data_IF_260782734785
#
_entry.id   IF_260782734785
#
_cell.length_a   1.000
_cell.length_b   1.000
_cell.length_c   1.000
_cell.angle_alpha   90.00
_cell.angle_beta   90.00
_cell.angle_gamma   90.00
#
_symmetry.space_group_name_H-M   'P 1'
#
loop_
_entity.id
_entity.type
_entity.pdbx_description
1 polymer ?
#
# COMPACT_ATOMS: atom_id res chain seq x y z
N UNK A 1 8.49 -8.40 -4.32
CA UNK A 1 8.50 -8.41 -3.01
C UNK A 1 7.06 -9.00 -3.28
N UNK A 2 6.51 -9.99 -1.88
CA UNK A 2 5.17 -10.74 -2.40
C UNK A 2 4.14 -10.20 -0.70
N UNK A 3 3.19 -10.08 -1.07
CA UNK A 3 2.15 -9.50 -0.43
C UNK A 3 0.82 -9.87 -0.97
N UNK A 4 -0.54 -9.34 0.71
CA UNK A 4 -1.78 -9.41 -0.21
C UNK A 4 -1.89 -8.06 -0.06
N UNK A 5 -3.14 -7.91 -2.00
CA UNK A 5 -3.56 -6.71 -2.20
C UNK A 5 -4.55 -5.75 -0.81
N UNK A 6 -4.78 -5.41 -0.02
CA UNK A 6 -5.47 -4.12 0.88
C UNK A 6 -6.22 -3.02 0.37
N UNK A 7 -6.01 -2.98 -0.31
CA UNK A 7 -6.63 -1.73 -0.65
C UNK A 7 -6.59 -1.26 -2.41
N UNK A 8 -7.51 -0.73 -3.21
CA UNK A 8 -7.24 -0.42 -4.20
C UNK A 8 -8.03 1.11 -4.64
N UNK A 9 -8.11 2.12 -4.98
CA UNK A 9 -8.53 3.19 -5.18
C UNK A 9 -7.56 4.52 -5.36
N UNK A 10 -8.41 5.81 -5.39
CA UNK A 10 -7.89 7.06 -5.33
C UNK A 10 -6.80 7.27 -4.21
N UNK A 11 -5.76 8.00 -4.13
CA UNK A 11 -5.40 8.72 -2.67
C UNK A 11 -5.57 10.32 -2.71
N UNK A 12 -5.12 10.67 -1.42
CA UNK A 12 -4.70 11.92 -0.92
C UNK A 12 -3.51 12.19 -1.27
N UNK A 13 -2.39 11.76 -1.45
CA UNK A 13 -1.17 12.12 -1.59
C UNK A 13 -0.57 12.03 -3.05
N UNK A 14 -1.34 11.33 -3.92
CA UNK A 14 -0.88 11.70 -5.49
C UNK A 14 -2.44 10.90 -6.48
N UNK A 15 -2.22 11.54 -7.42
CA UNK A 15 -3.30 11.51 -8.54
C UNK A 15 -3.41 9.97 -9.02
N UNK A 16 -4.62 9.28 -9.68
CA UNK A 16 -4.69 7.90 -10.21
C UNK A 16 -4.84 7.05 -9.58
N UNK A 17 -5.30 5.61 -9.77
CA UNK A 17 -4.99 4.48 -8.80
C UNK A 17 -4.00 4.21 -8.91
N UNK A 18 -3.60 3.58 -7.31
CA UNK A 18 -2.70 3.52 -6.66
C UNK A 18 -3.45 1.77 -5.67
N UNK A 19 -2.44 0.88 -5.67
CA UNK A 19 -2.58 -0.74 -5.00
C UNK A 19 -1.70 -0.38 -3.70
N UNK A 20 -2.87 0.00 -2.76
CA UNK A 20 -1.97 -0.82 -1.53
C UNK A 20 -1.64 -2.03 -0.86
N UNK A 21 -0.80 -2.84 -0.50
CA UNK A 21 -0.02 -3.66 -0.24
C UNK A 21 0.41 -4.49 1.08
N UNK A 22 -0.26 -5.18 1.77
CA UNK A 22 0.25 -5.65 3.15
C UNK A 22 1.38 -6.99 2.38
N UNK A 23 2.60 -6.49 3.03
CA UNK A 23 3.81 -7.29 2.21
C UNK A 23 4.06 -8.72 3.51
N UNK A 24 4.23 -9.49 3.05
CA UNK A 24 4.29 -10.53 3.91
C UNK A 24 5.55 -10.42 5.16
N UNK A 25 6.85 -9.83 4.47
CA UNK A 25 7.74 -9.31 5.18
C UNK A 25 7.83 -7.25 5.55
N UNK A 26 8.68 -7.56 6.78
CA UNK A 26 8.94 -6.00 6.96
C UNK A 26 9.19 -5.71 5.99
N UNK A 27 9.39 -4.24 5.27
CA UNK A 27 9.84 -3.60 3.99
C UNK A 27 9.39 -3.17 3.18
N UNK A 28 8.12 -2.55 3.61
CA UNK A 28 7.30 -1.58 3.24
C UNK A 28 7.92 -0.35 3.80
N UNK A 29 7.13 0.84 3.72
CA UNK A 29 6.88 2.41 3.83
C UNK A 29 6.49 2.53 4.98
N UNK A 30 4.55 2.35 5.52
CA UNK A 30 4.10 2.33 5.98
C UNK A 30 3.74 1.28 6.74
N UNK A 31 2.28 2.11 7.30
CA UNK A 31 1.70 0.94 8.29
C UNK A 31 0.04 0.40 7.94
N UNK A 32 -0.24 0.99 6.26
CA UNK A 32 -1.42 1.74 5.50
C UNK A 32 -1.61 2.79 5.44
N UNK A 33 -1.00 3.90 6.67
CA UNK A 33 -1.80 4.97 6.21
C UNK A 33 -0.64 6.06 4.95
N UNK A 34 -0.91 7.27 5.13
CA UNK A 34 0.15 8.15 4.18
C UNK A 34 -0.52 9.37 4.66
N UNK A 35 0.32 10.39 5.24
CA UNK A 35 0.33 11.50 5.91
C UNK A 35 -0.93 11.86 6.73
N UNK A 36 -1.44 10.52 7.80
CA UNK A 36 -2.33 11.08 8.61
C UNK A 36 -4.05 10.25 8.09
N UNK A 37 -3.80 10.22 6.52
CA UNK A 37 -5.19 9.33 6.07
C UNK A 37 -4.69 7.67 6.16
N UNK A 38 -5.93 7.02 6.79
CA UNK A 38 -5.74 5.68 6.65
C UNK A 38 -6.35 5.14 5.58
N UNK A 39 -5.86 4.53 4.45
CA UNK A 39 -6.36 3.38 3.35
C UNK A 39 -6.59 1.84 3.88
N UNK A 40 -5.29 1.34 4.67
CA UNK A 40 -5.55 0.08 5.41
C UNK A 40 -5.60 0.02 6.37
N UNK A 41 -5.27 -1.16 7.33
CA UNK A 41 -4.42 -1.78 8.12
C UNK A 41 -3.33 -2.71 8.54
N UNK A 42 -2.30 -2.55 8.43
CA UNK A 42 -1.35 -3.49 8.50
C UNK A 42 -0.16 -3.17 9.48
N UNK A 43 0.95 -4.11 9.73
CA UNK A 43 2.18 -3.58 11.05
C UNK A 43 3.10 -2.39 10.16
N UNK A 44 3.45 -2.16 11.36
CA UNK A 44 4.36 -0.82 10.62
C UNK A 44 5.82 -1.52 9.71
N UNK A 45 5.41 -0.65 8.98
CA UNK A 45 6.86 -1.12 7.68
C UNK A 45 6.25 -2.62 7.20
N UNK A 46 4.89 -2.93 7.19
CA UNK A 46 4.73 -4.07 6.48
C UNK A 46 3.84 -3.55 4.66
N UNK A 47 3.46 -2.20 4.82
CA UNK A 47 2.41 -1.47 3.99
C UNK A 47 2.93 -0.64 2.68
N UNK A 48 2.96 -0.91 1.80
CA UNK A 48 3.49 -0.12 0.66
C UNK A 48 2.12 0.24 -0.29
N UNK A 49 2.54 1.59 -1.07
CA UNK A 49 1.84 2.16 -1.95
C UNK A 49 2.28 1.93 -3.77
N UNK A 50 2.01 1.17 -4.37
CA UNK A 50 2.56 0.88 -5.94
C UNK A 50 1.34 1.51 -6.81
N UNK A 51 2.22 1.48 -8.17
CA UNK A 51 1.25 1.68 -9.41
C UNK A 51 0.68 0.51 -9.76
N UNK A 52 -0.51 0.18 -10.10
CA UNK A 52 -1.13 -1.07 -10.97
C UNK A 52 -0.12 -1.74 -11.53
N UNK A 53 0.73 -1.04 -12.58
CA UNK A 53 1.36 -1.86 -13.31
C UNK A 53 2.68 -2.11 -12.94
N UNK A 54 2.73 -1.89 -11.73
CA UNK A 54 4.21 -2.79 -10.96
C UNK A 54 3.92 -4.47 -10.09
N UNK A 55 2.54 -4.68 -10.21
CA UNK A 55 1.61 -5.50 -9.66
C UNK A 55 1.88 -6.39 -10.37
N UNK A 56 2.12 -7.30 -10.01
CA UNK A 56 2.23 -8.94 -10.98
C UNK A 56 1.44 -9.96 -10.06
N UNK A 57 0.56 -10.60 -10.30
CA UNK A 57 -0.14 -11.45 -9.93
C UNK A 57 0.49 -12.78 -10.07
#
# INVERSE_FOLDING_TARGET
KTGVIRFIGATEFSPGPWVGVELDKAGGKNDGSVSGVRYFACKPRFGSFVRPDKVKI
#
